data_IF_150206925225
#
_entry.id   IF_150206925225
#
_cell.length_a   1.000
_cell.length_b   1.000
_cell.length_c   1.000
_cell.angle_alpha   90.00
_cell.angle_beta   90.00
_cell.angle_gamma   90.00
#
_symmetry.space_group_name_H-M   'P 1'
#
loop_
_entity.id
_entity.type
_entity.pdbx_description
1 polymer ?
#
# COMPACT_ATOMS: atom_id res chain seq x y z
N UNK A 1 11.69 -7.08 14.26
CA UNK A 1 10.41 -5.52 14.10
C UNK A 1 10.39 -5.54 12.49
N UNK A 2 9.41 -5.26 12.52
CA UNK A 2 8.97 -4.39 10.70
C UNK A 2 9.53 -3.67 10.87
N UNK A 3 9.93 -2.74 12.14
CA UNK A 3 10.93 -1.63 11.81
C UNK A 3 12.99 -1.76 11.66
N UNK A 4 12.83 -2.67 11.82
CA UNK A 4 14.43 -3.18 12.16
C UNK A 4 14.47 -4.10 10.52
N UNK A 5 13.56 -4.77 9.92
CA UNK A 5 13.49 -5.68 8.82
C UNK A 5 12.23 -5.06 8.14
N UNK A 6 12.51 -3.87 7.18
CA UNK A 6 11.39 -2.96 6.62
C UNK A 6 10.45 -3.95 5.53
N UNK A 7 9.18 -4.52 5.71
CA UNK A 7 8.37 -5.38 4.48
C UNK A 7 8.48 -4.62 3.27
N UNK A 8 8.38 -5.78 2.25
CA UNK A 8 8.01 -5.18 1.13
C UNK A 8 6.77 -4.22 1.07
N UNK A 9 6.87 -3.37 -0.12
CA UNK A 9 5.57 -2.79 -0.19
C UNK A 9 3.94 -3.43 -0.22
N UNK A 10 2.66 -3.11 0.10
CA UNK A 10 1.99 -3.68 0.50
C UNK A 10 2.00 -5.59 1.26
N UNK A 11 2.91 -5.69 1.98
CA UNK A 11 3.22 -6.92 1.90
C UNK A 11 1.74 -7.22 3.47
N UNK A 12 1.28 -8.51 2.89
CA UNK A 12 0.40 -8.73 3.63
C UNK A 12 -0.77 -7.82 3.76
N UNK A 13 -1.33 -7.14 2.57
CA UNK A 13 -2.57 -6.66 2.46
C UNK A 13 -3.24 -7.22 1.25
N UNK A 14 -4.09 -7.37 0.74
CA UNK A 14 -4.96 -7.86 -0.50
C UNK A 14 -5.79 -6.77 -1.23
N UNK A 15 -5.25 -7.32 -2.56
CA UNK A 15 -5.91 -6.27 -3.53
C UNK A 15 -7.01 -6.77 -4.48
N UNK A 16 -8.16 -6.11 -4.41
CA UNK A 16 -9.63 -6.75 -5.56
C UNK A 16 -8.92 -5.70 -6.51
N UNK A 17 -9.23 -6.34 -7.65
CA UNK A 17 -9.06 -5.80 -9.02
C UNK A 17 -10.05 -5.95 -9.59
N UNK A 18 -10.99 -4.66 -9.94
CA UNK A 18 -11.92 -4.56 -10.77
C UNK A 18 -12.01 -4.27 -12.40
N UNK A 19 -13.03 -4.67 -13.32
CA UNK A 19 -13.07 -3.76 -14.25
C UNK A 19 -13.28 -2.60 -14.37
N UNK A 20 -12.44 -1.44 -14.81
CA UNK A 20 -12.34 -0.06 -15.24
C UNK A 20 -14.33 0.09 -15.71
N UNK A 21 -15.07 1.17 -15.21
CA UNK A 21 -16.43 1.07 -15.58
C UNK A 21 -17.20 0.25 -15.02
N UNK A 22 -17.38 -0.99 -14.41
CA UNK A 22 -18.11 -1.50 -14.03
C UNK A 22 -18.79 -1.06 -11.92
N UNK A 23 -19.74 -0.07 -12.26
CA UNK A 23 -19.95 0.59 -10.79
C UNK A 23 -20.01 -0.55 -9.73
N UNK A 24 -21.30 -1.31 -10.51
CA UNK A 24 -21.84 -2.24 -9.67
C UNK A 24 -20.20 -2.87 -8.90
N UNK A 25 -19.52 -3.82 -9.19
CA UNK A 25 -18.23 -4.06 -8.99
C UNK A 25 -17.50 -3.26 -8.38
N UNK A 26 -17.47 -2.03 -8.49
CA UNK A 26 -16.73 -1.35 -7.30
C UNK A 26 -17.48 -1.16 -6.31
N UNK A 27 -18.69 -0.76 -6.48
CA UNK A 27 -19.63 -0.71 -4.70
C UNK A 27 -18.93 -2.28 -3.81
N UNK A 28 -19.46 -2.80 -4.64
CA UNK A 28 -19.13 -4.23 -3.70
C UNK A 28 -17.41 -4.34 -3.64
N UNK A 29 -16.54 -4.08 -4.14
CA UNK A 29 -14.75 -3.73 -3.84
C UNK A 29 -14.86 -2.89 -2.82
N UNK A 30 -15.47 -1.99 -2.31
CA UNK A 30 -15.61 -0.73 -1.42
C UNK A 30 -16.18 -1.47 -0.37
N UNK A 31 -17.31 -2.17 -0.44
CA UNK A 31 -18.26 -2.55 0.79
C UNK A 31 -16.95 -3.31 1.60
N UNK A 32 -16.26 -4.08 1.05
CA UNK A 32 -15.00 -4.72 2.08
C UNK A 32 -13.55 -4.38 1.74
N UNK A 33 -13.31 -3.04 1.97
CA UNK A 33 -12.11 -2.15 1.82
C UNK A 33 -12.03 -1.89 2.98
N UNK A 34 -10.25 -1.79 3.79
CA UNK A 34 -10.20 -1.37 4.75
C UNK A 34 -9.66 -0.14 3.85
N UNK A 35 -10.27 1.14 4.63
CA UNK A 35 -9.85 2.64 4.19
C UNK A 35 -8.48 2.79 4.53
N UNK A 36 -8.14 2.68 6.03
CA UNK A 36 -6.29 2.77 6.47
C UNK A 36 -5.51 1.78 5.81
N UNK A 37 -5.80 0.79 5.39
CA UNK A 37 -5.08 -0.10 4.58
C UNK A 37 -5.01 0.33 3.17
N UNK A 38 -5.77 0.89 3.05
CA UNK A 38 -5.86 1.46 1.42
C UNK A 38 -4.88 2.43 1.14
N UNK A 39 -5.10 3.49 2.14
CA UNK A 39 -4.36 4.79 1.94
C UNK A 39 -2.82 4.25 2.58
N UNK A 40 -2.27 3.75 3.07
CA UNK A 40 -1.29 3.34 3.48
C UNK A 40 -0.63 2.38 2.65
N UNK A 41 -1.04 1.47 1.78
CA UNK A 41 -0.33 0.87 1.27
C UNK A 41 -0.16 1.86 -0.48
N UNK A 42 -1.30 2.53 -0.86
CA UNK A 42 -1.04 3.67 -1.45
C UNK A 42 -0.08 4.27 -1.66
N UNK A 43 0.42 4.71 -0.13
CA UNK A 43 1.28 5.40 0.09
C UNK A 43 2.76 4.86 -0.30
N UNK A 44 3.13 3.00 0.15
CA UNK A 44 3.95 2.72 -0.02
C UNK A 44 4.31 2.05 -1.83
N UNK A 45 3.16 2.04 -1.94
CA UNK A 45 3.45 1.75 -3.92
C UNK A 45 3.32 3.20 -3.82
N UNK A 46 3.57 4.12 -4.19
CA UNK A 46 3.41 5.73 -4.87
C UNK A 46 4.80 5.60 -4.29
N UNK A 47 5.64 5.83 -3.16
CA UNK A 47 7.23 5.61 -3.43
C UNK A 47 7.99 4.82 -4.01
N UNK A 48 7.24 3.54 -4.27
CA UNK A 48 8.08 2.49 -5.52
C UNK A 48 8.12 3.36 -6.82
N UNK A 49 7.09 3.84 -7.17
CA UNK A 49 6.69 4.52 -7.95
C UNK A 49 7.74 5.53 -8.59
N UNK A 50 7.44 6.75 -7.61
CA UNK A 50 8.45 7.57 -7.41
C UNK A 50 10.32 7.29 -7.46
N UNK A 51 10.67 6.26 -7.30
CA UNK A 51 11.72 5.41 -6.95
C UNK A 51 12.15 4.94 -8.46
N UNK A 52 10.94 4.78 -8.97
CA UNK A 52 11.74 3.51 -10.08
C UNK A 52 11.80 2.36 -10.25
N UNK A 53 11.62 1.83 -8.56
CA UNK A 53 11.78 0.70 -8.07
C UNK A 53 11.11 -0.51 -8.61
N UNK A 54 11.66 -1.35 -8.72
CA UNK A 54 10.61 -2.73 -9.23
C UNK A 54 11.03 -3.48 -8.21
N UNK A 55 10.20 -4.57 -8.48
CA UNK A 55 10.23 -6.52 -7.44
C UNK A 55 11.37 -6.54 -7.32
N UNK A 56 12.13 -6.52 -7.84
CA UNK A 56 13.94 -6.84 -7.91
C UNK A 56 14.97 -6.01 -7.04
N UNK A 57 13.99 -4.50 -6.49
CA UNK A 57 14.56 -3.83 -6.26
C UNK A 57 14.60 -3.96 -4.80
N UNK A 58 15.97 -3.71 -3.81
CA UNK A 58 16.06 -4.13 -2.76
C UNK A 58 15.57 -2.82 -1.77
N UNK A 59 14.33 -2.66 -2.00
CA UNK A 59 13.65 -1.42 -1.18
C UNK A 59 12.72 -1.95 0.14
N UNK A 60 13.03 -2.06 0.92
CA UNK A 60 11.32 -1.75 2.42
C UNK A 60 10.76 -0.77 2.10
N UNK A 61 9.41 -1.07 2.45
CA UNK A 61 8.65 0.27 2.46
C UNK A 61 7.67 0.10 3.73
N UNK A 62 7.59 0.86 4.69
CA UNK A 62 6.26 0.44 5.68
C UNK A 62 5.83 1.54 6.16
N UNK A 63 4.35 1.42 5.81
CA UNK A 63 3.48 2.84 6.20
C UNK A 63 2.76 2.60 7.63
N UNK A 64 2.42 3.88 8.21
CA UNK A 64 1.48 3.37 9.39
C UNK A 64 0.46 5.10 9.62
N UNK A 65 -0.62 4.93 9.79
CA UNK A 65 -1.21 5.96 10.07
C UNK A 65 -1.40 6.01 12.03
N UNK A 66 -1.14 7.44 12.09
CA UNK A 66 -0.97 8.09 13.81
C UNK A 66 -2.05 9.08 13.81
N UNK A 67 -2.94 9.30 13.76
CA UNK A 67 -4.30 9.71 14.08
C UNK A 67 -4.50 10.75 12.47
N UNK A 68 -4.06 11.97 12.80
CA UNK A 68 -4.42 12.49 11.13
C UNK A 68 -3.23 12.85 9.86
N UNK A 69 -1.86 11.68 10.84
CA UNK A 69 -0.59 11.75 9.70
C UNK A 69 -0.70 10.25 9.46
N UNK A 70 0.64 10.69 8.24
CA UNK A 70 0.68 9.21 7.51
C UNK A 70 1.94 9.16 7.53
N UNK A 71 2.73 8.11 8.06
CA UNK A 71 4.47 7.94 8.87
C UNK A 71 4.47 7.22 7.71
N UNK A 72 5.74 7.19 6.78
CA UNK A 72 6.05 6.53 5.97
C UNK A 72 7.53 6.08 6.46
N UNK A 73 8.23 4.67 6.17
CA UNK A 73 9.82 4.47 6.63
C UNK A 73 10.15 3.84 5.20
N UNK A 74 11.28 3.89 4.76
CA UNK A 74 11.87 3.27 3.73
C UNK A 74 13.01 3.13 4.19
N UNK A 75 13.79 2.19 3.58
CA UNK A 75 15.40 1.55 3.30
C UNK A 75 15.40 1.20 2.34
N UNK A 76 16.29 1.28 1.18
CA UNK A 76 17.19 0.97 0.00
C UNK A 76 18.63 0.54 0.18
#
# INVERSE_FOLDING_TARGET
DAREFLPAAGQGAVALEVRSGDGRMRELAEAVNDAATLDAVSAERKFLELLGAGCETPVGVWSEIAGEELNLRVRV
#
